data_IF_714540250283
#
_entry.id   IF_714540250283
#
_cell.length_a   1.000
_cell.length_b   1.000
_cell.length_c   1.000
_cell.angle_alpha   90.00
_cell.angle_beta   90.00
_cell.angle_gamma   90.00
#
_symmetry.space_group_name_H-M   'P 1'
#
loop_
_entity.id
_entity.type
_entity.pdbx_description
1 polymer ?
#
# COMPACT_ATOMS: atom_id res chain seq x y z
N UNK A 1 -14.62 12.04 -5.80
CA UNK A 1 -15.25 10.66 -5.79
C UNK A 1 -14.12 9.88 -5.64
N UNK A 2 -13.32 9.84 -6.48
CA UNK A 2 -12.09 8.48 -6.27
C UNK A 2 -11.49 8.47 -4.83
N UNK A 3 -11.37 9.68 -4.35
CA UNK A 3 -11.10 9.76 -2.62
C UNK A 3 -11.38 8.86 -1.73
N UNK A 4 -12.97 8.67 -1.66
CA UNK A 4 -14.17 8.01 -0.82
C UNK A 4 -14.21 6.82 -1.29
N UNK A 5 -14.05 6.03 -2.50
CA UNK A 5 -13.98 5.09 -3.34
C UNK A 5 -12.51 4.24 -2.24
N UNK A 6 -11.65 5.39 -2.19
CA UNK A 6 -10.11 4.00 -1.32
C UNK A 6 -10.52 4.63 0.01
N UNK A 7 -10.66 5.33 0.80
CA UNK A 7 -11.51 5.96 1.98
C UNK A 7 -12.53 4.68 2.55
N UNK A 8 -13.25 4.37 1.77
CA UNK A 8 -14.16 3.09 1.94
C UNK A 8 -13.91 1.74 2.12
N UNK A 9 -12.94 1.86 1.13
CA UNK A 9 -12.50 0.40 1.11
C UNK A 9 -11.16 0.36 1.52
N UNK A 10 -10.43 1.59 2.18
CA UNK A 10 -9.46 1.45 3.67
C UNK A 10 -10.63 1.14 4.94
N UNK A 11 -11.84 1.56 4.77
CA UNK A 11 -12.28 1.02 6.10
C UNK A 11 -13.19 -0.06 5.95
N UNK A 12 -13.42 -0.50 4.65
CA UNK A 12 -14.17 -1.91 3.89
C UNK A 12 -12.80 -3.09 4.54
N UNK A 13 -11.52 -2.83 4.67
CA UNK A 13 -10.33 -3.86 4.72
C UNK A 13 -10.74 -4.79 5.60
N UNK A 14 -11.53 -4.64 6.48
CA UNK A 14 -11.65 -5.53 7.31
C UNK A 14 -13.14 -6.60 7.15
N UNK A 15 -12.54 -8.02 6.81
CA UNK A 15 -13.88 -8.45 7.27
C UNK A 15 -12.63 -10.30 7.25
N UNK A 16 -11.49 -10.06 6.84
CA UNK A 16 -10.34 -11.43 6.63
C UNK A 16 -9.31 -10.23 7.48
N UNK A 17 -9.01 -10.91 8.46
CA UNK A 17 -7.91 -10.23 9.57
C UNK A 17 -6.59 -11.03 9.46
N UNK A 18 -6.86 -11.42 8.40
CA UNK A 18 -5.10 -12.48 8.23
C UNK A 18 -4.52 -11.56 6.73
N UNK A 19 -3.36 -12.04 7.02
CA UNK A 19 -2.43 -11.44 5.89
C UNK A 19 -1.94 -12.44 5.44
N UNK A 20 -2.03 -12.29 3.70
CA UNK A 20 -1.29 -13.41 2.46
C UNK A 20 -0.42 -12.71 2.24
N UNK A 21 1.42 -12.85 3.16
CA UNK A 21 1.96 -12.54 2.74
C UNK A 21 2.25 -12.97 1.36
N UNK A 22 2.51 -14.08 0.67
CA UNK A 22 2.94 -15.01 -0.28
C UNK A 22 2.51 -13.48 -1.74
N UNK A 23 0.86 -12.83 -1.06
CA UNK A 23 0.03 -12.18 -2.46
C UNK A 23 0.71 -10.92 -2.06
N UNK A 24 0.96 -10.38 -0.66
CA UNK A 24 1.95 -9.22 -0.47
C UNK A 24 3.04 -9.36 -1.00
N UNK A 25 3.91 -10.01 -1.10
CA UNK A 25 5.33 -9.90 -1.74
C UNK A 25 5.38 -10.09 -3.39
N UNK A 26 4.22 -10.65 -3.67
CA UNK A 26 4.43 -10.76 -5.30
C UNK A 26 4.36 -9.35 -5.80
N UNK A 27 2.95 -8.70 -4.98
CA UNK A 27 2.36 -7.37 -5.52
C UNK A 27 3.50 -6.29 -5.32
N UNK A 28 4.49 -6.27 -3.91
CA UNK A 28 5.81 -5.71 -3.98
C UNK A 28 6.51 -5.98 -5.23
N UNK A 29 6.85 -6.96 -5.64
CA UNK A 29 7.56 -7.53 -6.57
C UNK A 29 6.97 -6.70 -8.02
N UNK A 30 5.54 -6.87 -8.34
CA UNK A 30 4.92 -6.28 -9.15
C UNK A 30 4.99 -4.41 -8.88
N UNK A 31 5.06 -3.64 -8.32
CA UNK A 31 5.59 -2.47 -8.01
C UNK A 31 6.54 -2.07 -8.22
N UNK A 32 7.74 -2.45 -7.81
CA UNK A 32 9.25 -2.61 -7.73
C UNK A 32 9.66 -2.64 -9.22
N UNK A 33 8.83 -2.85 -10.21
CA UNK A 33 9.06 -2.61 -11.90
C UNK A 33 8.80 -0.83 -11.88
N UNK A 34 8.27 0.08 -10.80
CA UNK A 34 8.20 1.33 -11.44
C UNK A 34 9.21 2.46 -10.32
N UNK A 35 9.79 2.87 -11.12
CA UNK A 35 10.48 3.87 -10.07
C UNK A 35 10.18 5.03 -8.92
N UNK A 36 9.07 4.99 -9.26
CA UNK A 36 8.50 6.00 -8.55
C UNK A 36 8.06 5.34 -6.55
N UNK A 37 8.47 3.46 -6.97
CA UNK A 37 7.77 3.07 -5.79
C UNK A 37 8.83 2.76 -5.00
N UNK A 38 10.08 2.35 -5.89
CA UNK A 38 11.28 1.98 -5.29
C UNK A 38 11.82 2.82 -4.79
N UNK A 39 11.76 4.28 -5.08
CA UNK A 39 12.25 5.65 -3.82
C UNK A 39 10.93 5.74 -2.55
N UNK A 40 10.24 5.07 -2.31
CA UNK A 40 9.91 4.81 -1.41
C UNK A 40 9.80 3.60 -0.19
N UNK A 41 9.89 2.62 -1.42
CA UNK A 41 10.37 0.86 -1.17
C UNK A 41 11.85 0.98 0.22
N UNK A 42 12.80 1.79 -0.78
CA UNK A 42 14.31 1.68 -0.37
C UNK A 42 14.56 3.09 0.53
N UNK A 43 13.43 4.09 0.91
CA UNK A 43 13.71 4.73 1.78
C UNK A 43 13.35 4.29 3.23
N UNK A 44 14.78 4.14 4.01
CA UNK A 44 14.76 3.64 5.07
C UNK A 44 13.76 3.99 6.35
N UNK A 45 13.29 5.35 6.33
CA UNK A 45 12.14 5.32 6.45
C UNK A 45 10.42 4.57 6.74
N UNK A 46 10.60 4.20 5.26
CA UNK A 46 9.46 3.34 4.77
C UNK A 46 9.57 2.18 4.90
N UNK A 47 10.87 1.81 4.79
CA UNK A 47 11.14 0.54 4.56
C UNK A 47 10.57 -0.35 5.32
N UNK A 48 10.59 -0.37 7.01
CA UNK A 48 9.96 -1.01 7.75
C UNK A 48 8.97 -1.07 7.87
N UNK A 49 8.17 -0.36 7.50
CA UNK A 49 6.36 -0.49 6.95
C UNK A 49 5.51 -1.42 6.68
N UNK A 50 6.77 -2.04 4.91
CA UNK A 50 6.08 -2.81 4.10
C UNK A 50 6.32 -4.26 4.80
N UNK A 51 7.21 -4.20 6.27
CA UNK A 51 6.87 -5.77 7.19
C UNK A 51 6.41 -6.00 7.71
N UNK A 52 6.46 -4.86 8.81
CA UNK A 52 5.57 -5.07 9.91
C UNK A 52 4.27 -4.40 10.23
N UNK A 53 4.35 -3.50 9.49
CA UNK A 53 2.71 -2.28 9.39
C UNK A 53 1.49 -2.78 9.01
N UNK A 54 0.20 -3.60 9.29
CA UNK A 54 -0.78 -4.30 9.24
C UNK A 54 -1.71 -3.44 7.99
N UNK A 55 -1.75 -2.31 8.12
CA UNK A 55 -2.32 -1.37 7.43
C UNK A 55 -1.78 -1.06 5.77
N UNK A 56 -0.39 -0.81 6.01
CA UNK A 56 0.57 -1.29 5.02
C UNK A 56 0.18 -1.72 3.86
N UNK A 57 0.82 -3.00 4.88
CA UNK A 57 0.80 -4.83 4.03
C UNK A 57 -1.24 -4.83 3.79
N UNK A 58 -1.98 -4.64 4.58
CA UNK A 58 -2.93 -5.15 3.86
C UNK A 58 -3.83 -4.14 2.86
N UNK A 59 -3.28 -3.04 2.38
CA UNK A 59 -3.57 -1.99 1.43
C UNK A 59 -2.72 -2.89 0.26
N UNK A 60 -1.15 -3.81 0.25
CA UNK A 60 -0.78 -4.37 -0.80
C UNK A 60 -1.31 -5.66 -0.95
N UNK A 61 -2.12 -6.31 -0.26
CA UNK A 61 -2.88 -7.37 -0.09
C UNK A 61 -3.89 -7.22 -1.22
N UNK A 62 -4.48 -6.20 -1.61
CA UNK A 62 -5.60 -5.97 -2.43
C UNK A 62 -4.80 -5.88 -4.11
N UNK A 63 -5.39 -6.97 -4.64
CA UNK A 63 -5.32 -6.68 -6.15
C UNK A 63 -5.72 -5.26 -6.95
N UNK A 64 -6.92 -5.37 -6.18
CA UNK A 64 -7.43 -3.87 -6.61
C UNK A 64 -6.64 -2.35 -6.70
N UNK A 65 -6.17 -2.66 -5.50
CA UNK A 65 -5.69 -1.50 -4.57
C UNK A 65 -3.99 -0.83 -5.45
N UNK A 66 -3.10 -2.52 -5.74
CA UNK A 66 -1.89 -2.67 -6.26
C UNK A 66 -2.03 -2.54 -7.79
N UNK A 67 -3.31 -2.66 -8.48
CA UNK A 67 -3.45 -2.13 -10.21
C UNK A 67 -3.65 -0.44 -9.80
N UNK A 68 -4.46 -0.41 -9.30
CA UNK A 68 -4.72 1.26 -9.46
C UNK A 68 -3.75 2.25 -9.26
N UNK A 69 -2.12 1.44 -7.99
CA UNK A 69 -1.56 2.35 -7.62
C UNK A 69 -0.54 2.18 -8.40
N UNK A 70 -0.40 1.09 -9.34
CA UNK A 70 0.75 1.43 -10.72
C UNK A 70 -0.01 2.47 -11.91
N UNK A 71 -1.57 2.06 -11.54
CA UNK A 71 -1.94 3.52 -13.21
C UNK A 71 -1.79 4.46 -12.81
N UNK A 72 -2.39 5.17 -11.41
CA UNK A 72 -2.88 6.49 -10.90
C UNK A 72 -2.27 7.53 -9.74
N UNK A 73 -1.43 8.72 -10.08
CA UNK A 73 -0.63 9.17 -9.07
C UNK A 73 -1.53 9.58 -8.23
N UNK A 74 -3.04 9.33 -8.15
CA UNK A 74 -3.81 9.96 -6.55
C UNK A 74 -3.76 9.02 -5.92
N UNK A 75 -3.68 7.74 -6.24
CA UNK A 75 -3.21 6.15 -5.66
C UNK A 75 -2.05 5.99 -4.99
N UNK A 76 -1.13 7.06 -5.57
CA UNK A 76 0.51 6.74 -4.99
C UNK A 76 0.72 7.66 -3.79
N UNK A 77 -0.15 9.39 -4.07
CA UNK A 77 -0.15 10.20 -3.25
C UNK A 77 -1.23 9.79 -2.28
N UNK A 78 -2.41 8.77 -2.25
CA UNK A 78 -2.63 8.14 -0.96
C UNK A 78 -2.01 7.21 -0.63
N UNK A 79 -1.38 6.40 -1.06
CA UNK A 79 -0.47 5.61 -0.26
C UNK A 79 0.64 6.11 0.76
N UNK A 80 1.13 7.16 -0.22
CA UNK A 80 2.09 8.08 0.35
C UNK A 80 1.75 8.42 2.02
N UNK A 81 0.33 9.24 1.78
CA UNK A 81 0.04 9.71 2.79
C UNK A 81 -0.28 8.74 3.94
N UNK A 82 -0.62 7.29 3.53
CA UNK A 82 -0.59 6.60 4.60
C UNK A 82 0.36 6.12 5.16
N UNK A 83 1.52 5.47 4.49
CA UNK A 83 2.68 5.43 4.77
C UNK A 83 3.49 7.02 6.11
N UNK A 84 3.78 8.19 5.55
CA UNK A 84 3.38 9.33 6.18
C UNK A 84 2.68 9.00 7.53
N UNK A 85 1.64 8.66 7.41
CA UNK A 85 0.58 8.67 8.77
C UNK A 85 1.33 7.27 9.58
N UNK A 86 1.50 6.39 8.92
CA UNK A 86 1.57 5.33 9.64
C UNK A 86 3.54 5.44 10.33
N UNK A 87 4.25 6.39 10.17
CA UNK A 87 5.20 6.66 10.37
C UNK A 87 5.18 7.51 11.80
N UNK A 88 4.22 8.37 11.78
CA UNK A 88 3.83 9.08 12.96
C UNK A 88 3.29 8.38 13.97
N UNK A 89 3.45 7.40 14.44
CA UNK A 89 2.16 6.57 14.67
C UNK A 89 3.31 5.54 16.00
#
# INVERSE_FOLDING_TARGET
>A
MIFEIIAGLLGSIGQDDSLNTKKIDNHIEELRKNNWFNKLYDDEKYHRLFFVNKPVRKFLQSTFLTKRLINNPNTQNTFKSLLDKQLRK
#
